data_IF_172838907874
#
_entry.id   IF_172838907874
#
_cell.length_a   1.000
_cell.length_b   1.000
_cell.length_c   1.000
_cell.angle_alpha   90.00
_cell.angle_beta   90.00
_cell.angle_gamma   90.00
#
_symmetry.space_group_name_H-M   'P 1'
#
loop_
_entity.id
_entity.type
_entity.pdbx_description
1 polymer ?
#
# COMPACT_ATOMS: atom_id res chain seq x y z
N UNK A 1 14.06 -7.20 43.61
CA UNK A 1 15.37 -8.44 42.77
C UNK A 1 14.78 -9.93 43.38
N UNK A 2 14.54 -10.57 42.65
CA UNK A 2 14.73 -12.00 43.37
C UNK A 2 15.74 -12.55 42.94
N UNK A 3 16.21 -12.96 44.11
CA UNK A 3 17.74 -13.09 44.73
C UNK A 3 18.36 -14.87 43.68
N UNK A 4 17.85 -15.65 43.48
CA UNK A 4 18.21 -16.19 42.44
C UNK A 4 18.19 -16.58 41.17
N UNK A 5 18.84 -15.37 40.75
CA UNK A 5 18.54 -15.80 38.51
C UNK A 5 19.90 -15.90 38.18
N UNK A 6 19.66 -17.15 37.68
CA UNK A 6 21.42 -17.58 36.73
C UNK A 6 21.63 -16.49 35.75
N UNK A 7 22.97 -16.25 36.04
CA UNK A 7 23.91 -15.30 35.11
C UNK A 7 23.69 -16.27 33.47
N UNK A 8 22.86 -16.14 32.50
CA UNK A 8 23.08 -16.47 31.41
C UNK A 8 22.16 -16.21 30.30
N UNK A 9 22.32 -16.74 29.31
CA UNK A 9 21.16 -16.13 28.38
C UNK A 9 20.25 -16.98 28.33
N UNK A 10 19.07 -16.31 27.92
CA UNK A 10 17.45 -16.97 28.05
C UNK A 10 17.14 -17.27 26.70
N UNK A 11 16.62 -17.89 26.29
CA UNK A 11 15.69 -18.24 24.91
C UNK A 11 14.43 -17.06 25.45
N UNK A 12 13.65 -16.46 24.34
CA UNK A 12 12.88 -15.40 24.19
C UNK A 12 11.69 -15.80 23.24
N UNK A 13 10.94 -17.23 23.71
CA UNK A 13 9.75 -17.96 22.69
C UNK A 13 8.53 -18.11 23.34
N UNK A 14 7.25 -18.49 22.65
CA UNK A 14 6.21 -18.80 22.99
C UNK A 14 6.22 -19.86 23.99
N UNK A 15 4.70 -19.82 24.06
CA UNK A 15 4.47 -21.60 24.75
C UNK A 15 4.99 -22.99 23.94
N UNK A 16 4.66 -22.75 22.65
CA UNK A 16 4.78 -24.11 21.57
C UNK A 16 5.20 -23.76 20.48
N UNK A 17 6.37 -24.36 20.14
CA UNK A 17 6.72 -24.20 18.35
C UNK A 17 5.79 -24.34 17.51
N UNK A 18 5.86 -23.40 17.01
CA UNK A 18 4.55 -23.38 15.33
C UNK A 18 5.54 -23.05 13.80
N UNK A 19 5.50 -23.90 13.28
CA UNK A 19 5.32 -23.42 11.41
C UNK A 19 5.30 -22.03 11.18
N UNK A 20 5.42 -21.53 10.44
CA UNK A 20 5.25 -20.27 9.57
C UNK A 20 3.45 -20.33 9.47
N UNK A 21 3.37 -21.24 8.59
CA UNK A 21 2.20 -21.83 8.21
C UNK A 21 0.71 -21.61 9.51
N UNK A 22 1.37 -22.16 10.43
CA UNK A 22 0.59 -21.92 11.70
C UNK A 22 0.00 -21.31 12.86
N UNK A 23 1.21 -20.44 12.74
CA UNK A 23 1.63 -19.37 13.09
C UNK A 23 0.34 -18.53 12.70
N UNK A 24 0.61 -18.30 10.95
CA UNK A 24 -0.63 -17.12 10.40
C UNK A 24 -2.11 -17.65 10.29
N UNK A 25 -2.09 -18.70 10.47
CA UNK A 25 -3.31 -19.32 10.25
C UNK A 25 -4.28 -19.32 11.67
N UNK A 26 -3.27 -18.87 13.20
CA UNK A 26 -3.63 -18.60 14.50
C UNK A 26 -4.06 -17.42 14.37
N UNK A 27 -3.33 -16.60 14.13
CA UNK A 27 -3.05 -15.26 13.86
C UNK A 27 -3.88 -14.71 13.07
N UNK A 28 -4.67 -15.32 12.04
CA UNK A 28 -5.96 -15.05 11.26
C UNK A 28 -6.84 -15.53 12.01
N UNK A 29 -7.07 -16.02 12.62
CA UNK A 29 -8.01 -16.45 13.38
C UNK A 29 -8.29 -15.73 14.63
N UNK A 30 -7.35 -15.37 15.60
CA UNK A 30 -6.98 -14.35 16.38
C UNK A 30 -7.53 -12.78 16.19
N UNK A 31 -7.22 -12.76 14.86
CA UNK A 31 -7.74 -11.35 14.40
C UNK A 31 -9.46 -11.71 13.60
N UNK A 32 -9.93 -12.41 13.91
CA UNK A 32 -11.49 -12.29 13.18
C UNK A 32 -11.63 -12.45 11.72
N UNK A 33 -10.21 -12.85 11.38
CA UNK A 33 -10.84 -12.88 9.96
C UNK A 33 -11.43 -14.13 9.34
N UNK A 34 -12.41 -14.22 8.48
CA UNK A 34 -12.89 -15.15 7.99
C UNK A 34 -12.73 -16.01 6.75
N UNK A 35 -12.75 -17.33 7.37
CA UNK A 35 -11.66 -18.43 6.22
C UNK A 35 -10.73 -18.81 6.42
N UNK A 36 -10.45 -19.78 6.04
CA UNK A 36 -9.11 -20.61 6.21
C UNK A 36 -8.26 -19.95 5.63
N UNK A 37 -6.80 -19.89 6.31
CA UNK A 37 -5.22 -19.42 5.37
C UNK A 37 -5.42 -20.07 4.09
N UNK A 38 -5.06 -19.44 2.97
CA UNK A 38 -5.05 -20.32 1.64
C UNK A 38 -3.33 -19.98 1.39
N UNK A 39 -3.15 -20.96 1.05
CA UNK A 39 -1.05 -20.96 0.92
C UNK A 39 -0.90 -21.81 -0.14
N UNK A 40 -0.54 -20.97 -1.18
CA UNK A 40 0.18 -21.78 -2.55
C UNK A 40 1.69 -22.30 -2.12
N UNK A 41 2.05 -23.48 -2.79
CA UNK A 41 3.42 -23.98 -2.28
C UNK A 41 3.85 -23.48 -3.67
N UNK A 42 5.06 -22.87 -3.40
CA UNK A 42 5.95 -22.23 -4.51
C UNK A 42 7.30 -22.94 -4.15
N UNK A 43 7.81 -23.01 -5.18
CA UNK A 43 9.28 -23.86 -5.15
C UNK A 43 10.66 -22.94 -4.68
N UNK A 44 11.32 -23.43 -3.87
CA UNK A 44 12.39 -22.18 -3.35
C UNK A 44 13.00 -21.93 -4.14
N UNK A 45 13.44 -22.58 -5.28
CA UNK A 45 14.51 -21.60 -6.69
C UNK A 45 13.82 -20.57 -7.06
N UNK A 46 12.14 -20.46 -7.31
CA UNK A 46 11.44 -20.00 -7.61
C UNK A 46 11.52 -18.18 -6.81
N UNK A 47 11.67 -18.84 -5.75
CA UNK A 47 11.37 -17.77 -4.40
C UNK A 47 12.73 -16.48 -4.18
N UNK A 48 13.71 -17.84 -3.81
CA UNK A 48 15.35 -16.80 -4.47
C UNK A 48 15.28 -16.50 -5.77
N UNK A 49 15.06 -16.94 -6.72
CA UNK A 49 15.16 -15.83 -8.46
C UNK A 49 14.37 -14.67 -8.26
N UNK A 50 13.32 -14.85 -7.60
CA UNK A 50 12.37 -13.42 -7.50
C UNK A 50 12.80 -11.95 -6.32
N UNK A 51 13.47 -13.14 -5.24
CA UNK A 51 13.85 -11.96 -4.39
C UNK A 51 14.77 -11.08 -4.62
N UNK A 52 15.74 -11.05 -5.48
CA UNK A 52 16.54 -9.40 -5.68
C UNK A 52 15.34 -8.59 -5.84
N UNK A 53 14.29 -8.40 -6.63
CA UNK A 53 13.71 -7.57 -7.50
C UNK A 53 12.92 -7.50 -6.72
N UNK A 54 12.07 -8.44 -5.79
CA UNK A 54 10.79 -7.74 -4.74
C UNK A 54 11.38 -6.91 -3.64
N UNK A 55 12.40 -7.18 -3.61
CA UNK A 55 13.51 -6.24 -2.76
C UNK A 55 14.15 -4.96 -3.17
N UNK A 56 13.70 -4.69 -3.72
CA UNK A 56 14.20 -3.62 -4.94
C UNK A 56 12.39 -2.23 -5.27
N UNK A 57 11.78 -3.61 -5.65
CA UNK A 57 9.83 -3.15 -5.75
C UNK A 57 9.46 -3.13 -4.81
N UNK A 58 9.90 -3.54 -3.64
CA UNK A 58 8.63 -3.35 -2.37
C UNK A 58 9.63 -3.80 -1.02
N UNK A 59 10.46 -3.01 -1.32
CA UNK A 59 11.38 -2.55 0.32
C UNK A 59 10.79 -2.43 1.82
N UNK A 60 9.47 -2.31 1.89
CA UNK A 60 7.97 -2.52 2.90
C UNK A 60 8.28 -3.55 3.24
N UNK A 61 8.35 -4.80 2.02
CA UNK A 61 8.05 -6.35 2.42
C UNK A 61 9.10 -6.90 3.79
N UNK A 62 8.42 -7.64 4.75
CA UNK A 62 9.77 -8.18 5.22
C UNK A 62 9.92 -9.55 4.67
N UNK A 63 10.45 -9.03 3.48
CA UNK A 63 10.80 -10.44 2.48
C UNK A 63 11.84 -10.16 2.25
N UNK A 64 13.39 -10.29 2.40
CA UNK A 64 14.65 -10.39 2.15
C UNK A 64 15.54 -11.40 1.97
N UNK A 65 16.58 -11.31 1.68
CA UNK A 65 17.58 -12.44 1.30
C UNK A 65 17.63 -13.41 2.69
N UNK A 66 18.09 -12.08 3.91
CA UNK A 66 18.24 -12.31 5.31
C UNK A 66 16.96 -12.96 6.69
N UNK A 67 15.93 -12.88 5.66
CA UNK A 67 14.75 -12.82 6.47
C UNK A 67 14.32 -14.48 5.96
N UNK A 68 14.42 -14.80 4.52
CA UNK A 68 14.21 -16.13 3.98
C UNK A 68 15.30 -17.31 4.64
N UNK A 69 16.34 -17.06 5.15
CA UNK A 69 17.84 -17.78 5.42
C UNK A 69 17.66 -17.93 6.94
N UNK A 70 17.19 -16.79 7.59
CA UNK A 70 16.67 -16.96 9.12
C UNK A 70 15.69 -17.53 9.32
N UNK A 71 14.50 -17.46 8.30
CA UNK A 71 13.34 -18.75 8.23
C UNK A 71 13.36 -20.24 8.37
N UNK A 72 14.55 -20.39 6.94
CA UNK A 72 14.79 -21.85 6.69
C UNK A 72 15.38 -22.67 7.56
N UNK A 73 16.68 -21.54 8.55
CA UNK A 73 16.99 -22.13 9.70
C UNK A 73 16.26 -22.56 11.33
N UNK A 74 14.43 -21.67 11.11
CA UNK A 74 14.00 -22.13 12.07
C UNK A 74 14.44 -21.59 12.98
N UNK A 75 13.44 -21.02 14.08
CA UNK A 75 14.19 -19.90 15.56
C UNK A 75 12.97 -21.03 16.56
N UNK A 76 13.61 -21.90 17.22
CA UNK A 76 12.42 -22.24 18.46
C UNK A 76 13.56 -22.64 19.55
N UNK A 77 13.02 -22.93 20.48
CA UNK A 77 13.81 -22.84 21.97
C UNK A 77 12.52 -23.19 23.35
N UNK A 78 13.22 -24.06 24.45
CA UNK A 78 12.80 -24.06 25.57
C UNK A 78 11.95 -23.35 26.36
N UNK A 79 10.52 -23.75 26.00
CA UNK A 79 9.82 -22.06 27.15
C UNK A 79 9.89 -22.24 28.80
N UNK A 80 10.91 -23.20 29.10
CA UNK A 80 10.61 -23.08 30.88
C UNK A 80 11.66 -22.25 31.36
N UNK A 81 12.76 -21.83 30.91
CA UNK A 81 13.27 -20.64 31.32
C UNK A 81 12.57 -19.57 31.31
N UNK A 82 11.53 -18.86 30.42
CA UNK A 82 10.69 -17.75 29.95
C UNK A 82 9.68 -18.11 30.92
N UNK A 83 8.76 -18.90 31.43
CA UNK A 83 7.68 -19.18 32.34
C UNK A 83 8.23 -19.05 33.19
N UNK A 84 9.69 -19.26 33.84
CA UNK A 84 10.36 -19.27 35.27
C UNK A 84 10.44 -17.90 35.43
N UNK A 85 11.22 -16.98 35.06
CA UNK A 85 10.97 -15.07 34.46
C UNK A 85 9.67 -14.82 34.92
N UNK A 86 8.96 -15.08 33.92
CA UNK A 86 7.75 -14.68 34.03
C UNK A 86 6.58 -14.77 35.27
N UNK A 87 7.21 -16.04 35.58
CA UNK A 87 6.04 -16.74 37.02
C UNK A 87 4.51 -16.76 35.70
N UNK A 88 4.79 -17.19 34.93
CA UNK A 88 3.38 -17.71 34.30
C UNK A 88 3.80 -17.76 32.98
N UNK A 89 2.87 -18.99 32.19
CA UNK A 89 3.04 -19.41 30.44
C UNK A 89 2.99 -17.85 29.66
N UNK A 90 4.48 -17.87 28.68
CA UNK A 90 4.12 -17.08 27.77
C UNK A 90 2.80 -17.27 27.28
N UNK A 91 2.84 -16.02 26.94
CA UNK A 91 1.52 -15.44 25.81
C UNK A 91 1.73 -16.36 24.39
N UNK A 92 0.40 -16.84 24.71
CA UNK A 92 0.03 -18.14 22.76
C UNK A 92 -0.68 -17.08 21.89
N UNK A 93 -0.19 -17.15 20.70
CA UNK A 93 -0.59 -16.46 19.25
C UNK A 93 -2.38 -16.42 19.49
N UNK A 94 -3.35 -17.48 19.98
CA UNK A 94 -4.61 -17.53 20.08
C UNK A 94 -5.00 -16.31 21.09
N UNK A 95 -3.96 -15.80 22.06
CA UNK A 95 -4.15 -14.64 22.57
C UNK A 95 -3.48 -13.51 22.53
N UNK A 96 -3.12 -12.96 21.56
CA UNK A 96 -2.19 -12.21 21.35
C UNK A 96 -2.93 -10.73 20.84
N UNK A 97 -3.96 -11.27 20.27
CA UNK A 97 -5.41 -9.72 20.58
C UNK A 97 -6.58 -10.30 21.18
N UNK A 98 -6.08 -9.07 22.04
CA UNK A 98 -7.85 -9.26 23.03
C UNK A 98 -8.86 -8.85 22.36
N UNK A 99 -10.00 -9.70 22.69
CA UNK A 99 -11.34 -9.72 22.17
C UNK A 99 -11.87 -8.23 21.58
N UNK A 100 -12.07 -7.12 22.73
CA UNK A 100 -12.17 -5.89 22.62
C UNK A 100 -11.51 -4.95 20.90
N UNK A 101 -10.12 -5.53 20.86
CA UNK A 101 -9.41 -4.99 20.28
C UNK A 101 -9.27 -5.69 18.59
N UNK A 102 -9.97 -7.11 18.37
CA UNK A 102 -10.38 -7.71 17.38
C UNK A 102 -10.61 -6.78 16.23
N UNK A 103 -11.73 -6.26 16.34
CA UNK A 103 -12.17 -5.40 14.83
C UNK A 103 -11.17 -4.59 14.79
N UNK A 104 -10.62 -3.19 15.42
CA UNK A 104 -9.91 -2.40 14.93
C UNK A 104 -8.02 -3.21 14.65
N UNK A 105 -8.06 -4.14 15.25
CA UNK A 105 -6.94 -4.89 14.72
C UNK A 105 -6.98 -5.54 13.53
N UNK A 106 -8.11 -6.17 12.86
CA UNK A 106 -8.24 -6.22 11.83
C UNK A 106 -8.20 -5.53 10.64
N UNK A 107 -9.15 -4.49 10.82
CA UNK A 107 -9.35 -3.43 10.15
C UNK A 107 -7.97 -2.44 9.90
N UNK A 108 -7.13 -2.81 10.64
CA UNK A 108 -5.63 -1.79 10.38
C UNK A 108 -4.85 -3.08 9.82
N UNK A 109 -5.23 -4.45 10.20
CA UNK A 109 -4.16 -5.40 8.91
C UNK A 109 -4.63 -5.37 7.69
N UNK A 110 -5.98 -5.20 7.39
CA UNK A 110 -6.71 -4.54 6.26
C UNK A 110 -6.01 -3.60 5.33
N UNK A 111 -6.25 -2.39 5.57
CA UNK A 111 -5.63 -0.89 5.52
C UNK A 111 -4.04 -1.43 5.52
N UNK A 112 -3.67 -1.69 6.51
CA UNK A 112 -1.80 -1.87 5.77
C UNK A 112 -1.95 -2.44 4.86
N UNK A 113 -2.17 -3.19 3.85
CA UNK A 113 -1.84 -4.31 2.74
C UNK A 113 -2.75 -3.42 1.70
N UNK A 114 -4.14 -2.80 1.67
CA UNK A 114 -4.92 -1.98 0.87
C UNK A 114 -4.81 -0.49 0.42
N UNK A 115 -4.00 0.13 1.60
CA UNK A 115 -3.49 1.28 0.97
C UNK A 115 -2.38 1.27 -0.04
N UNK A 116 -1.61 0.52 -0.02
CA UNK A 116 -0.36 0.69 -0.98
C UNK A 116 -0.83 -0.03 -2.22
N UNK A 117 -1.89 -0.93 -2.27
CA UNK A 117 -2.05 -1.34 -3.69
C UNK A 117 -3.60 -0.26 -4.28
N UNK A 118 -4.03 0.90 -3.38
CA UNK A 118 -4.56 1.89 -3.53
C UNK A 118 -4.07 2.90 -4.27
N UNK A 119 -3.17 2.97 -3.41
CA UNK A 119 -1.83 4.00 -3.93
C UNK A 119 -1.35 3.85 -5.17
N UNK A 120 -0.48 2.48 -5.71
CA UNK A 120 -0.15 2.22 -6.78
C UNK A 120 -1.14 2.21 -7.82
N UNK A 121 -2.50 2.03 -7.74
CA UNK A 121 -3.82 1.99 -8.53
C UNK A 121 -3.58 3.64 -9.26
N UNK A 122 -3.66 4.48 -8.19
CA UNK A 122 -3.56 5.94 -8.42
C UNK A 122 -2.42 6.63 -9.12
N UNK A 123 -1.57 6.00 -8.52
CA UNK A 123 -0.31 6.04 -9.77
C UNK A 123 0.15 5.58 -10.60
N UNK A 124 -0.28 4.51 -11.26
CA UNK A 124 -0.46 3.83 -12.39
C UNK A 124 -1.47 4.93 -13.40
N UNK A 125 -2.43 5.21 -12.92
CA UNK A 125 -3.80 5.49 -13.78
C UNK A 125 -2.49 6.97 -14.20
N UNK A 126 -2.25 8.11 -13.44
CA UNK A 126 -1.52 9.43 -13.55
C UNK A 126 -0.23 8.92 -14.80
N UNK A 127 0.84 7.90 -14.34
CA UNK A 127 1.85 7.52 -15.09
C UNK A 127 1.39 7.65 -16.56
N UNK A 128 0.41 6.35 -16.56
CA UNK A 128 -0.29 5.65 -17.75
C UNK A 128 -1.09 7.06 -19.03
N UNK A 129 -1.83 7.83 -18.29
CA UNK A 129 -2.62 8.99 -18.80
C UNK A 129 -1.28 10.37 -18.75
N UNK A 130 -0.34 10.23 -18.45
CA UNK A 130 0.75 11.17 -18.72
C UNK A 130 1.45 10.44 -20.11
N UNK A 131 1.84 9.26 -19.96
CA UNK A 131 2.28 8.59 -21.26
C UNK A 131 1.74 8.87 -22.65
N UNK A 132 0.11 8.73 -22.55
CA UNK A 132 -0.82 8.52 -23.26
C UNK A 132 -0.41 10.10 -23.85
N UNK A 133 -0.75 10.98 -23.20
CA UNK A 133 -0.64 12.27 -23.85
C UNK A 133 0.56 12.80 -24.18
N UNK A 134 1.69 12.00 -24.01
CA UNK A 134 2.93 12.33 -24.61
C UNK A 134 3.45 12.37 -25.81
N UNK A 135 2.50 11.15 -26.82
CA UNK A 135 2.53 10.55 -27.88
C UNK A 135 1.48 9.29 -28.37
N UNK A 136 1.33 8.81 -27.57
CA UNK A 136 -0.09 7.34 -27.78
C UNK A 136 -1.45 7.83 -28.28
N UNK A 137 -1.75 8.72 -27.84
CA UNK A 137 -2.75 9.39 -28.36
C UNK A 137 -2.60 10.83 -29.16
N UNK A 138 -3.27 10.53 -30.31
CA UNK A 138 -3.37 11.83 -31.25
C UNK A 138 -2.92 13.24 -30.94
N UNK A 139 -1.51 13.80 -31.08
CA UNK A 139 -1.73 15.05 -30.37
C UNK A 139 -2.92 16.11 -30.62
N UNK A 140 -3.21 16.02 -32.42
CA UNK A 140 -4.24 16.73 -32.94
C UNK A 140 -5.35 16.50 -32.00
N UNK A 141 -5.78 15.22 -31.94
CA UNK A 141 -7.40 15.33 -31.21
C UNK A 141 -6.91 15.97 -29.83
N UNK A 142 -5.85 16.04 -29.18
CA UNK A 142 -5.80 16.44 -27.91
C UNK A 142 -5.83 18.00 -28.40
N UNK A 143 -5.02 18.80 -29.16
CA UNK A 143 -5.23 19.67 -29.27
C UNK A 143 -6.70 20.27 -29.63
N UNK A 144 -7.13 19.88 -30.45
CA UNK A 144 -8.56 19.80 -30.70
C UNK A 144 -9.44 20.05 -29.57
N UNK A 145 -9.10 18.69 -28.41
CA UNK A 145 -10.19 19.13 -27.25
C UNK A 145 -9.58 20.05 -26.33
N UNK A 146 -8.75 20.62 -26.60
CA UNK A 146 -7.72 21.52 -25.34
C UNK A 146 -8.64 23.21 -26.35
N UNK A 147 -8.62 23.09 -27.68
CA UNK A 147 -9.74 24.35 -28.22
C UNK A 147 -11.31 24.03 -27.78
N UNK A 148 -11.58 23.34 -27.60
CA UNK A 148 -13.09 23.39 -27.40
C UNK A 148 -13.42 23.42 -25.53
N UNK A 149 -11.89 23.13 -25.12
CA UNK A 149 -12.02 23.55 -23.72
C UNK A 149 -12.06 25.33 -23.51
N UNK A 150 -11.67 25.94 -24.78
CA UNK A 150 -11.12 27.44 -24.49
C UNK A 150 -10.01 27.87 -24.59
N UNK A 151 -8.49 26.92 -24.44
CA UNK A 151 -7.22 27.42 -24.62
C UNK A 151 -6.73 28.01 -25.81
N UNK A 152 -6.28 28.70 -25.57
CA UNK A 152 -5.67 29.37 -27.07
C UNK A 152 -4.47 28.99 -27.43
N UNK A 153 -4.21 29.38 -28.58
CA UNK A 153 -3.60 28.33 -29.62
C UNK A 153 -2.02 28.73 -29.33
N UNK A 154 -1.62 29.30 -28.66
CA UNK A 154 -0.17 29.08 -28.50
C UNK A 154 -0.10 28.66 -26.82
N UNK A 155 -0.68 28.47 -26.03
CA UNK A 155 -0.86 27.85 -25.10
C UNK A 155 -1.05 26.92 -24.81
N UNK A 156 -1.95 26.17 -26.47
CA UNK A 156 -2.18 24.46 -26.10
C UNK A 156 -1.05 23.36 -26.34
N UNK A 157 0.15 23.47 -26.75
CA UNK A 157 1.43 22.89 -25.91
C UNK A 157 1.55 22.44 -25.23
N UNK A 158 1.77 23.98 -24.39
CA UNK A 158 2.44 24.24 -22.88
C UNK A 158 1.25 23.48 -22.18
N UNK A 159 -0.09 23.44 -22.30
CA UNK A 159 -1.68 23.07 -21.33
C UNK A 159 -1.46 21.38 -21.57
N UNK A 160 -0.66 20.91 -22.89
CA UNK A 160 -0.79 19.36 -23.37
C UNK A 160 0.34 18.51 -22.60
N UNK A 161 1.49 19.40 -23.03
CA UNK A 161 2.79 18.37 -21.99
C UNK A 161 2.94 19.22 -20.71
N UNK A 162 2.27 19.95 -20.02
CA UNK A 162 2.24 20.36 -18.46
C UNK A 162 1.40 19.62 -18.01
N UNK A 163 0.43 19.54 -18.75
CA UNK A 163 -0.26 18.46 -18.14
C UNK A 163 -0.28 17.29 -18.34
N UNK A 164 0.20 16.70 -19.61
CA UNK A 164 1.17 15.21 -19.18
C UNK A 164 2.39 14.84 -18.30
N UNK A 165 3.18 16.11 -17.81
CA UNK A 165 4.53 16.18 -17.23
C UNK A 165 3.87 16.06 -15.41
N UNK A 166 2.61 16.93 -15.75
CA UNK A 166 2.17 16.67 -14.03
C UNK A 166 1.47 15.50 -13.45
N UNK A 167 1.07 15.38 -15.05
CA UNK A 167 0.77 13.50 -14.56
C UNK A 167 1.24 12.97 -13.88
N UNK A 168 3.08 12.89 -14.80
CA UNK A 168 4.05 12.03 -14.43
C UNK A 168 4.63 11.97 -13.11
N UNK A 169 4.48 13.49 -12.71
CA UNK A 169 4.97 14.22 -11.25
C UNK A 169 4.30 13.20 -10.54
N UNK A 170 2.63 13.46 -10.56
CA UNK A 170 2.00 12.99 -9.35
C UNK A 170 1.90 11.45 -9.52
N UNK A 171 2.15 10.62 -10.20
CA UNK A 171 2.63 9.35 -10.05
C UNK A 171 3.47 8.77 -9.93
N UNK A 172 4.58 9.35 -10.01
CA UNK A 172 6.24 9.19 -9.12
C UNK A 172 6.33 9.71 -8.27
N UNK A 173 5.42 10.69 -7.55
CA UNK A 173 5.55 11.43 -6.43
C UNK A 173 4.92 10.24 -5.39
N UNK A 174 3.42 9.31 -5.96
CA UNK A 174 2.98 8.37 -5.23
C UNK A 174 4.12 7.52 -4.49
N UNK A 175 5.21 7.38 -5.42
CA UNK A 175 6.20 5.86 -5.02
C UNK A 175 7.27 6.61 -4.17
N UNK A 176 7.16 8.00 -3.97
CA UNK A 176 8.39 8.63 -3.22
C UNK A 176 8.60 8.49 -1.52
N UNK A 177 9.31 8.22 -0.76
CA UNK A 177 9.22 7.86 0.39
C UNK A 177 8.45 8.70 1.55
N UNK A 178 7.56 7.73 2.69
CA UNK A 178 6.77 8.19 3.34
C UNK A 178 7.12 9.22 3.88
N UNK A 179 8.19 10.15 3.92
CA UNK A 179 8.88 11.55 4.58
C UNK A 179 8.63 12.15 3.88
N UNK A 180 8.54 12.52 2.44
CA UNK A 180 8.15 13.58 1.65
C UNK A 180 6.80 13.38 1.02
N UNK A 181 6.09 12.33 0.82
CA UNK A 181 4.49 12.11 0.77
C UNK A 181 3.82 12.49 2.20
N UNK A 182 3.77 14.14 2.07
CA UNK A 182 3.23 14.95 2.71
C UNK A 182 1.79 15.12 2.26
N UNK A 183 0.45 15.26 2.99
CA UNK A 183 -0.93 14.86 2.76
C UNK A 183 -1.40 16.12 1.37
N UNK A 184 -0.28 17.11 1.24
CA UNK A 184 -0.44 18.02 0.35
C UNK A 184 -0.57 17.27 -1.46
N UNK A 185 0.37 16.48 -1.06
CA UNK A 185 0.13 15.70 -2.75
C UNK A 185 -1.42 15.08 -2.94
N UNK A 186 -1.84 14.52 -2.16
CA UNK A 186 -3.14 14.10 -2.33
C UNK A 186 -4.22 14.96 -2.41
N UNK A 187 -3.95 16.42 -1.76
CA UNK A 187 -4.90 17.52 -1.55
C UNK A 187 -4.60 17.88 -3.47
N UNK A 188 -3.37 18.21 -3.86
CA UNK A 188 -2.87 18.72 -5.22
C UNK A 188 -3.30 17.91 -6.42
N UNK A 189 -3.61 17.00 -6.16
CA UNK A 189 -4.03 15.50 -7.60
C UNK A 189 -5.95 15.88 -7.14
N UNK A 190 -6.06 15.94 -6.30
CA UNK A 190 -7.66 16.24 -5.95
C UNK A 190 -8.09 17.40 -6.49
N UNK A 191 -7.43 18.94 -6.25
CA UNK A 191 -7.72 20.33 -7.10
C UNK A 191 -7.59 20.16 -8.10
N UNK A 192 -6.33 19.28 -8.83
CA UNK A 192 -6.18 19.49 -10.42
C UNK A 192 -7.24 18.49 -10.99
N UNK A 193 -8.09 17.27 -10.15
CA UNK A 193 -9.26 16.54 -11.07
C UNK A 193 -10.47 17.75 -10.77
N UNK A 194 -10.96 18.32 -9.59
CA UNK A 194 -11.54 19.04 -9.64
C UNK A 194 -12.26 20.63 -10.56
N UNK A 195 -10.58 21.18 -10.95
CA UNK A 195 -10.12 21.87 -11.44
C UNK A 195 -10.59 21.76 -12.99
N UNK A 196 -10.20 20.84 -13.54
CA UNK A 196 -10.38 20.06 -15.41
C UNK A 196 -11.40 19.77 -15.03
N UNK A 197 -12.72 18.88 -13.95
CA UNK A 197 -13.90 18.88 -14.22
C UNK A 197 -14.64 19.89 -14.00
N UNK A 198 -14.47 21.04 -13.31
CA UNK A 198 -14.81 22.21 -13.46
C UNK A 198 -14.81 22.88 -14.48
N UNK A 199 -14.25 22.76 -15.66
CA UNK A 199 -13.71 23.52 -16.74
C UNK A 199 -14.63 22.72 -17.75
N UNK A 200 -14.08 21.25 -17.95
CA UNK A 200 -15.35 20.39 -19.04
C UNK A 200 -16.62 20.55 -18.29
N UNK A 201 -16.93 20.49 -17.12
CA UNK A 201 -18.44 20.63 -17.20
C UNK A 201 -19.21 21.65 -17.58
N UNK A 202 -18.41 23.16 -17.75
CA UNK A 202 -19.22 24.18 -18.19
C UNK A 202 -18.43 24.22 -19.61
N UNK A 203 -17.39 23.49 -20.45
CA UNK A 203 -16.88 23.77 -22.02
C UNK A 203 -17.60 22.85 -22.46
N UNK A 204 -17.82 21.88 -21.73
CA UNK A 204 -17.54 19.98 -22.71
C UNK A 204 -19.09 19.02 -21.90
N UNK A 205 -20.26 19.99 -21.72
CA UNK A 205 -20.60 19.19 -21.06
C UNK A 205 -21.20 18.07 -21.40
N UNK A 206 -21.07 17.51 -22.48
CA UNK A 206 -21.43 16.49 -23.19
C UNK A 206 -21.03 15.24 -22.92
N UNK A 207 -19.59 15.31 -21.81
CA UNK A 207 -18.43 14.67 -21.33
C UNK A 207 -19.08 13.81 -19.84
N UNK A 208 -20.37 14.42 -19.26
CA UNK A 208 -21.43 13.74 -18.68
C UNK A 208 -21.87 12.16 -19.31
N UNK A 209 -22.71 12.69 -20.57
CA UNK A 209 -23.64 11.37 -20.91
C UNK A 209 -22.46 10.25 -21.88
N UNK A 210 -20.92 10.48 -22.10
CA UNK A 210 -20.18 9.94 -22.92
C UNK A 210 -20.41 8.61 -22.14
N UNK A 211 -20.24 7.39 -22.96
CA UNK A 211 -20.56 6.25 -22.61
C UNK A 211 -19.32 5.13 -21.66
N UNK A 212 -17.71 6.87 -21.17
CA UNK A 212 -16.45 5.78 -20.86
C UNK A 212 -16.84 6.22 -19.51
N UNK A 213 -17.72 7.29 -19.84
CA UNK A 213 -18.31 8.15 -17.94
C UNK A 213 -16.57 8.68 -17.43
N UNK A 214 -15.81 9.45 -18.49
CA UNK A 214 -14.68 10.54 -17.89
C UNK A 214 -14.70 10.81 -16.60
N UNK A 215 -16.14 11.75 -16.19
CA UNK A 215 -16.17 12.84 -15.38
C UNK A 215 -16.75 12.06 -14.33
N UNK A 216 -17.52 10.60 -14.12
CA UNK A 216 -18.29 10.31 -13.47
C UNK A 216 -17.28 9.23 -12.36
N UNK A 217 -15.84 9.00 -13.25
CA UNK A 217 -14.96 8.21 -12.77
C UNK A 217 -13.29 8.93 -12.01
N UNK A 218 -13.99 10.18 -11.85
CA UNK A 218 -12.93 11.24 -11.12
C UNK A 218 -13.97 11.18 -9.65
N UNK A 219 -15.26 10.95 -9.23
CA UNK A 219 -15.81 10.77 -8.33
C UNK A 219 -15.26 9.75 -7.11
N UNK A 220 -14.72 8.54 -7.67
CA UNK A 220 -14.21 7.37 -6.83
C UNK A 220 -12.57 7.39 -6.86
N UNK A 221 -12.01 8.46 -7.49
CA UNK A 221 -10.93 8.52 -7.76
C UNK A 221 -10.48 9.94 -6.48
N UNK A 222 -11.83 10.93 -6.29
CA UNK A 222 -11.21 11.47 -5.39
C UNK A 222 -11.52 11.22 -3.99
N UNK A 223 -12.87 10.22 -4.09
CA UNK A 223 -12.77 9.19 -2.47
C UNK A 223 -11.46 8.88 -2.43
N UNK A 224 -10.94 8.16 -3.42
CA UNK A 224 -9.56 7.21 -2.73
C UNK A 224 -8.80 8.03 -2.46
N UNK A 225 -8.44 9.36 -3.18
CA UNK A 225 -7.25 10.90 -3.05
C UNK A 225 -7.92 11.15 -1.54
N UNK A 226 -8.95 10.94 -0.86
CA UNK A 226 -8.95 11.36 0.59
C UNK A 226 -8.97 10.38 1.48
N UNK A 227 -9.32 9.39 1.39
CA UNK A 227 -9.04 7.78 1.68
C UNK A 227 -7.68 7.82 1.99
N UNK A 228 -6.57 8.21 1.20
CA UNK A 228 -4.92 8.23 1.19
C UNK A 228 -4.44 9.00 1.70
N UNK A 229 -5.34 10.23 1.91
CA UNK A 229 -4.45 11.65 2.97
C UNK A 229 -5.24 11.32 4.05
N UNK A 230 -6.14 10.66 4.62
CA UNK A 230 -6.20 10.04 6.18
C UNK A 230 -6.02 9.20 6.87
N UNK A 231 -5.68 8.33 5.78
CA UNK A 231 -5.29 7.03 6.65
C UNK A 231 -3.98 6.42 6.32
N UNK A 232 -3.46 6.90 5.39
CA UNK A 232 -1.45 7.04 5.33
C UNK A 232 -0.62 7.19 5.76
N UNK A 233 -1.38 8.82 6.59
CA UNK A 233 -0.47 9.14 7.84
C UNK A 233 -0.29 8.27 8.92
N UNK A 234 1.44 8.55 9.21
CA UNK A 234 2.35 7.72 10.07
C UNK A 234 1.90 6.05 10.20
N UNK A 235 2.66 5.56 9.12
CA UNK A 235 3.59 3.64 9.73
C UNK A 235 4.27 4.36 10.17
N UNK A 236 4.51 3.97 11.65
CA UNK A 236 5.55 3.78 12.45
C UNK A 236 6.86 3.06 11.91
N UNK A 237 7.32 3.79 11.25
CA UNK A 237 9.13 3.44 11.31
C UNK A 237 9.67 3.36 12.79
N UNK A 238 9.68 2.64 13.85
CA UNK A 238 10.99 2.50 14.40
C UNK A 238 12.25 3.12 13.90
#
# INVERSE_FOLDING_TARGET
MRRNWPQGRIPVVGPTALSLRDYLAQLRHTLGQPGALRVLPVPDALVRAGLPLMTRLAPGLPLNEDALAMLARGNTGDPAPMHRLLGRPPRAVDEFVPARWREAARTQAVLGWQLPILRTAVALVWIITGIVSLGLYPVEDSYALLARAGVPQALRPLALYGAAGLDLLFGLMCFAPARWRFPWIWAAQAALILGYTAIISVRLPEFWLHPYGPLTKNLPMLAVLWLLGTLERKRWTT
#
